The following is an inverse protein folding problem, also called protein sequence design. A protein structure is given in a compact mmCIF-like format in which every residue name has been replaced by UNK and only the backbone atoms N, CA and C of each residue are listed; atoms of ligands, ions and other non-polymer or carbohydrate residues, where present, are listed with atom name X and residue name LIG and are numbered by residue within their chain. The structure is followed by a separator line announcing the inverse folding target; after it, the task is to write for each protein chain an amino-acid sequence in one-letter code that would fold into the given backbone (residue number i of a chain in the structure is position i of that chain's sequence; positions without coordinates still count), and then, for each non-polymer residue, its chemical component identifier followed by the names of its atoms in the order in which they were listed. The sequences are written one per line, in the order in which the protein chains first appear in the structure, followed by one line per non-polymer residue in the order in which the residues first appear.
data_IF_669833554256
#
_entry.id   IF_669833554256
#
_cell.length_a   1.000
_cell.length_b   1.000
_cell.length_c   1.000
_cell.angle_alpha   90.00
_cell.angle_beta   90.00
_cell.angle_gamma   90.00
#
_symmetry.space_group_name_H-M   'P 1'
#
loop_
_entity.id
_entity.type
_entity.pdbx_description
1 polymer ?
#
# COMPACT_ATOMS: atom_id res chain seq x y z
N UNK A 1 -26.03 -5.99 23.14
CA UNK A 1 -25.21 -5.84 21.84
C UNK A 1 -25.76 -4.88 21.45
N UNK A 2 -25.37 -3.40 21.93
CA UNK A 2 -25.69 -2.19 21.34
C UNK A 2 -24.87 -1.69 20.21
N UNK A 3 -25.10 -2.76 19.19
CA UNK A 3 -24.50 -2.28 17.56
C UNK A 3 -24.90 -0.98 17.35
N UNK A 4 -23.97 0.61 16.94
CA UNK A 4 -24.19 1.43 16.14
C UNK A 4 -24.48 0.95 14.81
N UNK A 5 -25.55 1.72 14.49
CA UNK A 5 -26.21 2.03 12.68
C UNK A 5 -24.93 2.02 12.32
N UNK A 6 -24.97 1.04 10.61
CA UNK A 6 -23.66 0.61 9.69
C UNK A 6 -23.56 1.87 9.76
N UNK A 7 -23.91 2.91 8.91
CA UNK A 7 -23.91 4.05 8.63
C UNK A 7 -23.19 5.11 9.25
N UNK A 8 -23.08 4.86 10.79
CA UNK A 8 -21.93 5.57 11.85
C UNK A 8 -20.87 5.11 12.05
N UNK A 9 -20.68 3.58 12.12
CA UNK A 9 -19.89 2.97 11.85
C UNK A 9 -18.74 2.99 10.57
N UNK A 10 -19.40 3.16 9.16
CA UNK A 10 -18.87 3.39 7.99
C UNK A 10 -18.32 4.64 7.74
N UNK A 11 -19.38 6.07 8.06
CA UNK A 11 -19.05 6.96 7.74
C UNK A 11 -18.80 7.87 8.71
N UNK A 12 -19.52 8.30 9.51
CA UNK A 12 -19.17 9.11 11.20
C UNK A 12 -18.15 8.81 11.22
N UNK A 13 -17.54 7.89 11.59
CA UNK A 13 -16.46 7.17 12.77
C UNK A 13 -15.39 7.87 12.05
N UNK A 14 -14.99 7.52 11.32
CA UNK A 14 -14.24 8.03 9.60
C UNK A 14 -13.82 8.87 9.10
N UNK A 15 -14.59 10.28 9.75
CA UNK A 15 -15.06 11.34 9.39
C UNK A 15 -14.58 12.23 10.57
N UNK A 16 -14.90 11.79 11.46
CA UNK A 16 -14.38 12.61 13.01
C UNK A 16 -13.10 12.04 12.92
N UNK A 17 -12.46 10.89 13.11
CA UNK A 17 -11.21 10.70 12.95
C UNK A 17 -10.60 11.65 12.23
N UNK A 18 -10.48 11.81 11.32
CA UNK A 18 -9.86 12.57 9.68
C UNK A 18 -10.17 13.76 10.33
N UNK A 19 -11.33 14.47 10.69
CA UNK A 19 -11.34 15.74 11.07
C UNK A 19 -10.46 15.68 11.97
N UNK A 20 -10.71 15.25 13.08
CA UNK A 20 -9.88 15.64 14.13
C UNK A 20 -7.97 15.44 13.95
N UNK A 21 -7.62 14.50 13.31
CA UNK A 21 -6.26 14.16 13.08
C UNK A 21 -5.76 15.48 12.26
N UNK A 22 -6.65 15.76 11.28
CA UNK A 22 -6.39 17.68 10.50
C UNK A 22 -6.25 18.14 11.61
N UNK A 23 -6.95 18.95 12.72
CA UNK A 23 -6.78 19.47 13.59
C UNK A 23 -5.88 19.35 14.35
N UNK A 24 -5.28 18.39 14.52
CA UNK A 24 -4.25 17.97 15.20
C UNK A 24 -2.77 18.58 14.29
N UNK A 25 -3.07 18.22 12.88
CA UNK A 25 -1.91 18.24 11.74
C UNK A 25 -1.50 20.16 12.08
N UNK A 26 -2.95 20.68 11.93
CA UNK A 26 -3.58 22.31 11.73
C UNK A 26 -3.20 22.71 12.68
N UNK A 27 -2.84 22.55 14.39
CA UNK A 27 -1.90 22.97 15.68
C UNK A 27 -0.26 22.32 14.97
N UNK A 28 -0.25 21.67 14.43
CA UNK A 28 1.38 21.38 14.11
C UNK A 28 1.85 22.21 13.08
N UNK A 29 1.22 22.77 12.46
CA UNK A 29 1.69 24.12 11.24
C UNK A 29 1.23 24.83 11.64
N UNK A 30 1.01 25.65 12.84
CA UNK A 30 0.25 26.48 13.24
C UNK A 30 1.61 26.94 14.35
N UNK A 31 1.71 26.02 15.27
CA UNK A 31 3.28 25.96 15.72
C UNK A 31 4.62 26.29 14.73
N UNK A 32 4.35 26.27 13.38
CA UNK A 32 5.60 26.45 12.50
C UNK A 32 5.52 27.98 12.36
N UNK A 33 4.46 28.37 12.78
CA UNK A 33 3.97 30.16 12.16
C UNK A 33 3.46 30.22 10.59
N UNK A 34 2.68 29.18 10.45
CA UNK A 34 2.51 29.27 8.96
C UNK A 34 0.63 28.88 8.89
N UNK A 35 -0.08 29.42 8.46
CA UNK A 35 -1.80 29.35 8.30
C UNK A 35 -2.10 27.91 8.23
N UNK A 36 -3.18 27.39 9.04
CA UNK A 36 -3.71 25.68 9.25
C UNK A 36 -4.42 25.61 7.92
N UNK A 37 -5.28 27.07 7.59
CA UNK A 37 -6.35 26.82 6.88
C UNK A 37 -6.00 27.01 5.51
N UNK A 38 -5.07 27.84 5.30
CA UNK A 38 -4.24 27.86 4.04
C UNK A 38 -3.53 26.61 3.54
N UNK A 39 -2.74 25.76 4.31
CA UNK A 39 -2.13 24.83 4.11
C UNK A 39 -2.88 23.49 4.05
N UNK A 40 -4.62 23.66 4.56
CA UNK A 40 -5.17 22.61 3.97
C UNK A 40 -5.91 22.79 2.89
N UNK A 41 -5.82 23.94 2.19
CA UNK A 41 -6.08 24.97 0.93
C UNK A 41 -5.52 24.01 0.21
N UNK A 42 -4.11 24.47 0.17
CA UNK A 42 -2.95 24.29 -0.65
C UNK A 42 -3.14 22.55 -0.82
N UNK A 43 -2.80 21.56 0.19
CA UNK A 43 -3.45 20.23 0.44
C UNK A 43 -4.29 19.79 -0.58
N UNK A 44 -5.30 20.01 -0.70
CA UNK A 44 -6.83 19.51 -1.35
C UNK A 44 -6.43 20.28 -2.73
N UNK A 45 -5.65 21.19 -3.03
CA UNK A 45 -5.65 22.05 -4.30
C UNK A 45 -4.86 20.88 -4.94
N UNK A 46 -3.58 20.60 -4.62
CA UNK A 46 -2.48 20.23 -5.14
C UNK A 46 -2.86 18.51 -5.18
N UNK A 47 -3.91 18.16 -4.43
CA UNK A 47 -4.51 16.77 -4.66
C UNK A 47 -5.57 16.45 -5.77
N UNK A 48 -5.82 17.43 -6.08
CA UNK A 48 -7.21 17.39 -6.93
C UNK A 48 -7.41 18.09 -7.83
N UNK A 49 -7.19 19.33 -7.80
CA UNK A 49 -7.25 20.79 -8.69
C UNK A 49 -6.32 21.26 -9.45
N UNK A 50 -4.85 21.00 -8.78
CA UNK A 50 -3.80 21.34 -9.67
C UNK A 50 -3.92 20.63 -10.96
N UNK A 51 -2.95 20.66 -11.64
CA UNK A 51 -2.79 20.21 -12.87
C UNK A 51 -2.03 19.20 -13.41
N UNK A 52 -2.45 17.86 -13.26
CA UNK A 52 -2.01 16.36 -13.24
C UNK A 52 -1.81 16.20 -11.33
N UNK A 53 -2.60 16.80 -10.15
CA UNK A 53 -2.78 16.72 -9.26
C UNK A 53 -3.58 14.93 -8.90
N UNK A 54 -4.65 15.48 -9.93
CA UNK A 54 -5.25 13.80 -9.46
C UNK A 54 -4.65 12.22 -10.31
N UNK A 55 -3.83 12.76 -11.05
CA UNK A 55 -3.09 11.81 -11.55
C UNK A 55 -1.81 11.22 -10.50
N UNK A 56 -1.37 12.35 -9.77
CA UNK A 56 -0.27 12.05 -8.96
C UNK A 56 -1.04 11.00 -7.51
N UNK A 57 -1.96 11.96 -7.28
CA UNK A 57 -2.85 11.39 -6.35
C UNK A 57 -3.62 9.59 -6.33
N UNK A 58 -3.23 9.14 -7.64
CA UNK A 58 -3.95 8.09 -8.10
C UNK A 58 -2.41 6.94 -8.41
N UNK A 59 -1.80 7.83 -8.73
CA UNK A 59 -0.25 6.86 -8.28
C UNK A 59 0.12 6.85 -7.57
N UNK A 60 -0.05 7.41 -6.69
CA UNK A 60 0.57 6.96 -5.04
C UNK A 60 -0.78 5.79 -4.33
N UNK A 61 -1.73 6.45 -4.45
CA UNK A 61 -3.39 5.56 -4.34
C UNK A 61 -2.86 3.96 -4.92
N UNK A 62 -2.13 4.16 -6.51
CA UNK A 62 -1.78 2.33 -6.34
C UNK A 62 -1.07 1.52 -5.56
N UNK A 63 0.12 2.33 -4.85
CA UNK A 63 0.95 1.34 -4.15
C UNK A 63 0.18 1.16 -3.25
N UNK A 64 -0.36 2.09 -2.41
CA UNK A 64 -1.33 1.94 -1.12
C UNK A 64 -2.46 0.75 -1.61
N UNK A 65 -3.00 0.27 -2.63
CA UNK A 65 -3.77 -0.66 -3.04
C UNK A 65 -2.65 -1.58 -3.04
N UNK A 66 -1.50 -1.64 -3.53
CA UNK A 66 -1.09 -2.98 -3.44
C UNK A 66 -0.68 -3.45 -2.02
N UNK A 67 -0.38 -2.39 -1.70
CA UNK A 67 0.76 -2.91 0.21
C UNK A 67 -0.73 -2.88 1.20
N UNK A 68 -1.57 -2.60 0.96
CA UNK A 68 -3.18 -2.36 1.79
C UNK A 68 -3.51 -3.76 1.50
N UNK A 69 -3.79 -4.15 0.32
CA UNK A 69 -4.78 -5.90 0.08
C UNK A 69 -3.53 -6.61 0.45
N UNK A 70 -2.21 -6.67 0.35
CA UNK A 70 -1.12 -7.37 1.04
C UNK A 70 -1.41 -7.89 2.36
N UNK A 71 -1.69 -6.78 2.92
CA UNK A 71 -1.46 -6.57 4.29
C UNK A 71 -2.63 -7.10 4.95
N UNK A 72 -4.34 -7.29 4.17
CA UNK A 72 -5.21 -7.67 4.71
C UNK A 72 -5.47 -8.80 4.38
N UNK A 73 -5.19 -9.67 3.33
CA UNK A 73 -4.52 -10.76 2.86
C UNK A 73 -4.33 -11.79 4.00
N UNK A 74 -3.28 -10.95 4.49
CA UNK A 74 -2.65 -12.00 5.93
C UNK A 74 -3.36 -11.94 7.21
N UNK A 75 -3.96 -10.44 7.35
CA UNK A 75 -4.75 -10.21 8.42
C UNK A 75 -5.95 -10.92 8.46
N UNK A 76 -6.64 -11.51 7.39
CA UNK A 76 -7.42 -12.44 7.32
C UNK A 76 -7.37 -13.34 8.17
N UNK A 77 -5.69 -14.28 8.39
CA UNK A 77 -5.55 -15.60 8.72
C UNK A 77 -5.19 -15.04 10.63
N UNK A 78 -5.06 -13.87 10.86
CA UNK A 78 -4.31 -13.45 12.07
C UNK A 78 -3.10 -12.92 12.04
N UNK A 79 -2.20 -13.24 11.17
CA UNK A 79 -0.76 -12.90 10.55
C UNK A 79 -1.28 -11.17 10.38
N UNK A 80 -0.16 -10.92 11.48
CA UNK A 80 0.17 -9.26 10.94
C UNK A 80 1.70 -9.43 10.59
N UNK A 81 1.36 -9.16 8.77
CA UNK A 81 2.65 -9.01 8.32
C UNK A 81 3.10 -7.62 8.45
N UNK A 82 4.22 -7.19 8.44
CA UNK A 82 5.01 -5.82 8.54
C UNK A 82 5.79 -5.74 7.62
N UNK A 83 5.92 -7.50 6.93
CA UNK A 83 7.26 -7.14 5.89
C UNK A 83 7.17 -6.78 4.81
N UNK A 84 5.84 -5.91 4.30
CA UNK A 84 5.24 -5.60 3.05
C UNK A 84 6.56 -4.50 2.25
N UNK A 85 7.49 -3.85 3.00
CA UNK A 85 8.37 -3.20 2.35
C UNK A 85 9.63 -4.21 2.17
N UNK A 86 10.22 -5.05 2.55
CA UNK A 86 10.82 -5.77 1.73
C UNK A 86 10.41 -7.02 0.92
N UNK A 87 9.04 -7.43 0.69
CA UNK A 87 8.63 -8.04 0.36
C UNK A 87 8.56 -7.26 -1.19
N UNK A 88 8.33 -6.08 -0.89
CA UNK A 88 8.08 -5.49 -2.25
C UNK A 88 9.51 -4.93 -3.17
N UNK A 89 10.41 -4.49 -2.22
CA UNK A 89 12.01 -4.56 -2.23
C UNK A 89 12.23 -5.74 -3.28
N UNK A 90 12.11 -6.92 -2.84
CA UNK A 90 12.12 -7.96 -3.74
C UNK A 90 11.23 -8.28 -4.88
N UNK A 91 10.34 -7.42 -4.86
CA UNK A 91 9.30 -7.73 -6.12
C UNK A 91 10.06 -6.98 -6.82
N UNK A 92 10.22 -5.93 -6.77
CA UNK A 92 11.19 -4.94 -7.60
C UNK A 92 12.57 -5.53 -8.07
N UNK A 93 13.13 -6.62 -7.36
CA UNK A 93 14.01 -7.09 -8.08
C UNK A 93 13.79 -8.41 -8.37
N UNK A 94 12.46 -8.79 -8.79
CA UNK A 94 11.59 -9.74 -9.79
C UNK A 94 11.44 -8.95 -10.96
N UNK A 95 10.97 -7.94 -10.95
CA UNK A 95 10.65 -7.16 -12.34
C UNK A 95 12.06 -6.56 -12.71
N UNK A 96 13.02 -6.54 -12.04
CA UNK A 96 14.53 -5.78 -12.43
C UNK A 96 14.99 -6.76 -13.36
N UNK A 97 15.35 -8.18 -12.64
CA UNK A 97 15.93 -9.16 -13.71
C UNK A 97 15.06 -9.66 -14.60
N UNK A 98 13.86 -9.54 -14.91
CA UNK A 98 13.13 -10.06 -16.12
C UNK A 98 13.65 -8.95 -16.81
N UNK A 99 12.91 -7.51 -16.57
CA UNK A 99 13.32 -6.55 -18.04
C UNK A 99 15.05 -6.65 -17.85
N UNK A 100 15.94 -6.58 -17.21
CA UNK A 100 17.18 -6.51 -17.48
C UNK A 100 17.43 -7.90 -18.70
N UNK A 101 17.37 -9.04 -18.49
CA UNK A 101 17.59 -10.19 -19.32
C UNK A 101 17.03 -11.08 -20.41
N UNK A 102 15.50 -10.31 -20.23
CA UNK A 102 14.78 -10.23 -21.44
C UNK A 102 14.36 -8.95 -22.25
N UNK A 103 14.31 -7.89 -21.79
CA UNK A 103 14.01 -6.69 -22.55
C UNK A 103 14.99 -6.56 -23.64
N UNK A 104 14.36 -6.32 -24.84
CA UNK A 104 15.30 -6.48 -26.11
C UNK A 104 15.57 -7.83 -26.92
N UNK A 105 15.09 -8.65 -26.60
CA UNK A 105 14.91 -10.21 -26.69
C UNK A 105 13.53 -10.58 -26.72
N UNK A 106 12.69 -10.62 -25.87
CA UNK A 106 11.15 -10.59 -26.00
C UNK A 106 10.37 -9.16 -26.02
N UNK A 107 9.26 -9.86 -26.97
CA UNK A 107 8.27 -8.49 -27.48
C UNK A 107 7.98 -7.89 -26.14
N UNK A 108 7.75 -6.56 -26.03
CA UNK A 108 7.71 -5.53 -24.41
C UNK A 108 6.40 -6.13 -23.95
N UNK A 109 5.74 -6.58 -24.58
CA UNK A 109 4.25 -7.00 -24.08
C UNK A 109 4.32 -8.62 -22.92
N UNK A 110 5.29 -9.27 -23.75
CA UNK A 110 5.38 -10.92 -22.55
C UNK A 110 6.32 -10.21 -22.13
N UNK A 111 7.50 -9.39 -22.06
CA UNK A 111 8.28 -9.01 -21.19
C UNK A 111 7.11 -8.23 -19.76
N UNK A 112 6.50 -7.77 -19.69
CA UNK A 112 5.94 -7.00 -19.12
C UNK A 112 5.22 -8.19 -18.00
N UNK A 113 4.29 -9.07 -18.42
CA UNK A 113 3.72 -10.12 -18.42
C UNK A 113 4.57 -10.89 -17.50
N UNK A 114 6.16 -11.23 -17.94
CA UNK A 114 6.67 -11.90 -17.35
C UNK A 114 7.42 -11.14 -16.00
N UNK A 115 6.90 -9.86 -15.81
CA UNK A 115 7.72 -9.01 -14.66
C UNK A 115 6.83 -8.57 -13.88
N UNK A 116 5.38 -8.59 -14.20
CA UNK A 116 3.99 -9.13 -13.15
C UNK A 116 4.10 -10.31 -12.43
N UNK A 117 4.67 -11.38 -13.33
CA UNK A 117 4.66 -12.89 -12.22
C UNK A 117 6.14 -12.94 -12.24
N UNK A 118 7.01 -12.04 -12.00
CA UNK A 118 8.29 -11.91 -11.26
C UNK A 118 7.94 -11.06 -10.13
N UNK A 119 7.64 -10.14 -9.71
CA UNK A 119 7.39 -8.98 -8.65
C UNK A 119 6.79 -10.04 -7.88
N UNK A 120 5.11 -10.50 -8.28
CA UNK A 120 4.44 -11.60 -7.90
C UNK A 120 5.09 -12.88 -6.99
N UNK A 121 5.75 -13.24 -7.70
CA UNK A 121 7.02 -14.45 -7.39
C UNK A 121 7.80 -14.29 -6.55
N UNK A 122 8.53 -13.15 -6.48
CA UNK A 122 9.60 -12.68 -5.59
C UNK A 122 9.56 -12.55 -4.27
N UNK A 123 8.29 -11.15 -4.35
CA UNK A 123 7.41 -10.91 -3.26
C UNK A 123 7.07 -12.46 -2.22
N UNK A 124 6.15 -13.14 -3.15
CA UNK A 124 5.65 -14.53 -2.36
C UNK A 124 6.71 -15.10 -1.70
N UNK A 125 7.82 -15.55 -2.57
CA UNK A 125 9.14 -16.27 -2.35
C UNK A 125 9.60 -15.43 -1.02
N UNK A 126 9.97 -14.39 -0.70
CA UNK A 126 10.22 -13.59 0.43
C UNK A 126 9.34 -13.55 1.70
N UNK A 127 8.11 -13.49 1.38
CA UNK A 127 7.00 -13.78 2.56
C UNK A 127 6.91 -15.41 3.15
N UNK A 128 7.35 -16.14 2.08
CA UNK A 128 6.68 -17.85 2.46
C UNK A 128 7.68 -17.72 3.88
N UNK A 129 9.07 -17.84 3.69
CA UNK A 129 9.90 -17.88 4.91
C UNK A 129 9.38 -17.75 6.18
N UNK A 130 9.04 -15.95 6.41
CA UNK A 130 8.40 -16.02 7.57
C UNK A 130 7.47 -16.38 7.82
N UNK A 131 6.18 -16.86 6.79
CA UNK A 131 5.15 -17.47 6.93
C UNK A 131 5.40 -19.11 7.25
N UNK A 132 6.71 -19.49 6.73
CA UNK A 132 6.69 -21.05 7.22
C UNK A 132 7.04 -21.13 8.88
N UNK A 133 8.04 -20.03 9.42
CA UNK A 133 8.54 -19.86 10.68
C UNK A 133 7.77 -19.81 11.32
N UNK A 134 6.55 -19.22 11.30
CA UNK A 134 5.54 -18.88 11.91
C UNK A 134 4.43 -20.06 12.08
N UNK A 135 4.52 -20.90 11.00
CA UNK A 135 3.23 -22.08 10.56
C UNK A 135 3.96 -23.41 11.28
N UNK A 136 5.52 -23.31 11.39
CA UNK A 136 6.08 -24.82 11.41
C UNK A 136 7.10 -24.52 12.72
N UNK A 137 7.62 -23.69 13.07
CA UNK A 137 9.08 -23.20 14.08
C UNK A 137 8.19 -22.81 15.33
N UNK A 138 6.75 -21.57 15.23
CA UNK A 138 6.92 -21.16 16.19
C UNK A 138 6.95 -19.75 16.35
N UNK A 139 7.98 -19.47 15.77
CA UNK A 139 8.33 -17.99 15.56
C UNK A 139 7.62 -16.87 15.21
N UNK A 140 7.11 -15.53 15.78
CA UNK A 140 6.61 -14.38 16.10
C UNK A 140 6.36 -13.90 14.69
N UNK A 141 5.24 -13.81 14.01
CA UNK A 141 5.50 -13.28 12.92
C UNK A 141 5.87 -11.76 12.23
N UNK A 142 5.29 -10.71 13.22
CA UNK A 142 5.61 -9.42 13.34
C UNK A 142 7.24 -9.50 13.31
N UNK A 143 7.95 -10.26 14.24
CA UNK A 143 9.15 -10.01 14.78
C UNK A 143 10.28 -10.35 13.25
N UNK A 144 9.99 -11.65 12.91
CA UNK A 144 10.37 -12.07 11.45
C UNK A 144 9.78 -11.52 10.57
N UNK A 145 9.01 -10.83 10.20
CA UNK A 145 8.85 -10.07 8.70
C UNK A 145 9.52 -8.82 9.10
N UNK A 146 9.42 -8.23 9.90
CA UNK A 146 10.48 -7.02 10.44
C UNK A 146 12.00 -7.48 10.04
N UNK A 147 12.65 -8.33 10.43
CA UNK A 147 13.88 -8.58 10.14
C UNK A 147 14.03 -8.86 9.25
N UNK A 148 12.95 -9.49 8.18
CA UNK A 148 13.13 -9.61 6.60
C UNK A 148 13.18 -8.40 5.98
N UNK A 149 12.62 -7.43 6.24
CA UNK A 149 12.77 -5.74 5.59
C UNK A 149 13.84 -5.80 5.73
N UNK A 150 14.97 -5.78 6.69
CA UNK A 150 16.39 -4.78 7.11
C UNK A 150 17.44 -5.78 6.05
N UNK A 151 17.05 -7.57 6.12
CA UNK A 151 17.26 -8.39 5.16
C UNK A 151 17.38 -7.71 3.72
N UNK A 152 15.97 -7.77 2.97
CA UNK A 152 15.61 -7.34 2.08
C UNK A 152 16.41 -6.03 1.76
N UNK A 153 16.45 -4.95 2.70
CA UNK A 153 17.60 -3.51 1.98
C UNK A 153 19.01 -3.81 2.18
N UNK A 154 19.43 -4.51 3.13
CA UNK A 154 20.84 -5.25 3.13
C UNK A 154 21.12 -6.12 1.58
N UNK A 155 20.32 -7.06 1.42
CA UNK A 155 20.68 -7.64 0.22
C UNK A 155 20.59 -6.74 -1.42
N UNK A 156 19.47 -5.49 -1.03
CA UNK A 156 19.52 -4.95 -2.32
C UNK A 156 21.15 -3.92 -2.41
N UNK A 157 21.17 -3.78 -0.88
CA UNK A 157 22.27 -2.45 -1.40
C UNK A 157 23.60 -3.77 -1.98
N UNK A 158 23.57 -4.58 -1.54
CA UNK A 158 24.40 -5.40 -1.95
C UNK A 158 24.38 -5.71 -3.40
N UNK A 159 23.96 -6.38 -3.96
CA UNK A 159 23.09 -6.58 -5.61
C UNK A 159 23.62 -5.02 -6.35
N UNK A 160 22.43 -3.73 -5.85
CA UNK A 160 23.00 -2.76 -6.90
C UNK A 160 24.65 -2.01 -6.64
N UNK A 161 24.93 -2.21 -5.18
CA UNK A 161 26.50 -1.93 -5.59
C UNK A 161 27.37 -2.75 -6.25
N UNK A 162 27.39 -4.02 -6.48
CA UNK A 162 28.17 -5.11 -6.99
C UNK A 162 27.55 -5.64 -8.45
N UNK A 163 26.83 -6.93 -8.54
CA UNK A 163 26.50 -7.52 -9.49
C UNK A 163 25.59 -6.65 -10.50
N UNK A 164 24.38 -5.96 -9.85
CA UNK A 164 23.48 -5.14 -11.02
C UNK A 164 23.47 -3.94 -11.11
N UNK A 165 25.12 -3.27 -10.52
CA UNK A 165 25.22 -1.72 -11.04
C UNK A 165 25.35 -1.88 -12.63
N UNK A 166 24.71 -0.77 -12.74
CA UNK A 166 24.70 -0.09 -13.66
C UNK A 166 25.98 0.98 -14.33
N UNK A 167 26.85 0.09 -15.44
CA UNK A 167 28.30 1.23 -15.44
C UNK A 167 27.87 2.95 -15.74
N UNK A 168 28.92 3.23 -15.37
CA UNK A 168 29.18 4.80 -15.50
C UNK A 168 27.76 5.42 -14.24
N UNK A 169 27.04 4.80 -13.89
CA UNK A 169 26.65 5.36 -12.10
C UNK A 169 27.30 5.96 -11.12
N UNK A 170 26.94 6.86 -10.92
CA UNK A 170 27.32 7.32 -9.46
C UNK A 170 26.71 7.00 -8.33
N UNK A 171 25.29 6.50 -8.50
CA UNK A 171 24.71 6.10 -7.40
C UNK A 171 24.30 4.42 -7.72
N UNK A 172 23.89 3.71 -6.61
CA UNK A 172 23.58 2.19 -6.94
C UNK A 172 22.38 2.08 -7.43
N UNK A 173 22.32 1.50 -8.61
CA UNK A 173 21.35 1.34 -9.55
C UNK A 173 21.41 0.57 -10.87
N UNK A 174 20.28 -0.20 -11.52
CA UNK A 174 21.13 -0.80 -12.38
C UNK A 174 20.75 0.21 -13.57
N UNK A 175 20.79 -0.46 -14.90
CA UNK A 175 20.64 0.31 -16.45
C UNK A 175 19.56 0.12 -16.72
N UNK A 176 19.18 1.31 -17.35
CA UNK A 176 17.45 1.47 -17.79
C UNK A 176 17.24 0.19 -18.33
N UNK A 177 15.87 0.47 -18.04
CA UNK A 177 15.08 -0.54 -18.71
C UNK A 177 14.80 -0.48 -20.48
N UNK A 178 14.87 -1.49 -21.34
CA UNK A 178 14.13 -1.42 -23.11
C UNK A 178 12.90 -0.41 -22.99
N UNK A 179 12.49 0.05 -23.57
CA UNK A 179 11.73 1.78 -23.48
C UNK A 179 10.54 0.32 -23.71
N UNK A 180 10.35 -0.55 -24.68
CA UNK A 180 9.06 -1.26 -25.03
C UNK A 180 8.52 -2.57 -23.77
N UNK A 181 9.31 -2.00 -22.60
CA UNK A 181 9.02 -2.90 -21.60
C UNK A 181 8.49 -1.98 -20.19
N UNK A 182 8.34 -0.56 -20.86
CA UNK A 182 7.75 0.24 -19.54
C UNK A 182 6.15 0.41 -19.86
N UNK A 183 5.95 0.54 -18.60
CA UNK A 183 4.30 0.52 -18.52
C UNK A 183 3.55 1.86 -19.12
N UNK A 184 2.98 1.54 -20.09
CA UNK A 184 1.86 3.09 -20.36
C UNK A 184 1.62 4.19 -19.49
N UNK A 185 1.98 5.41 -19.67
CA UNK A 185 1.18 6.54 -18.92
C UNK A 185 -0.46 6.49 -19.27
N UNK A 186 -1.02 6.35 -18.37
CA UNK A 186 -2.42 6.75 -18.62
C UNK A 186 -3.00 8.24 -19.46
N UNK A 187 -1.93 9.24 -18.90
CA UNK A 187 -2.05 10.51 -19.95
C UNK A 187 -1.64 10.00 -21.08
N UNK A 188 -0.82 9.21 -21.54
CA UNK A 188 -0.27 9.25 -23.10
C UNK A 188 -1.48 8.48 -24.02
N UNK A 189 -2.17 7.48 -22.89
CA UNK A 189 -3.36 7.12 -23.35
C UNK A 189 -4.13 7.77 -23.74
N UNK A 190 -4.56 8.53 -22.52
CA UNK A 190 -5.85 9.54 -23.02
C UNK A 190 -5.28 10.44 -23.97
N UNK A 191 -4.66 10.97 -24.38
CA UNK A 191 -4.36 11.66 -25.54
C UNK A 191 -4.26 11.68 -26.58
N UNK A 192 -4.38 9.69 -26.69
CA UNK A 192 -4.36 9.33 -27.70
C UNK A 192 -5.93 8.95 -28.58
N UNK A 193 -7.12 8.63 -27.09
CA UNK A 193 -8.23 8.79 -27.65
C UNK A 193 -8.65 10.07 -27.71
N UNK A 194 -7.97 11.58 -28.06
CA UNK A 194 -8.34 12.86 -28.51
C UNK A 194 -9.23 13.64 -26.51
N UNK A 195 -8.27 13.24 -25.32
CA UNK A 195 -8.65 13.62 -24.39
C UNK A 195 -7.84 14.61 -23.67
N UNK A 196 -7.59 15.85 -23.31
CA UNK A 196 -6.87 16.93 -23.03
C UNK A 196 -6.24 16.34 -21.34
N UNK A 197 -5.69 14.85 -21.06
CA UNK A 197 -4.85 14.79 -20.02
C UNK A 197 -3.41 15.65 -19.41
N UNK A 198 -3.70 16.10 -17.87
CA UNK A 198 -2.39 16.43 -17.89
C UNK A 198 -1.10 15.72 -17.42
N UNK A 199 -0.04 15.62 -17.42
CA UNK A 199 0.77 15.14 -17.43
C UNK A 199 1.25 14.66 -16.36
N UNK A 200 1.25 13.10 -15.42
CA UNK A 200 1.55 12.91 -14.64
C UNK A 200 2.08 11.15 -14.51
N UNK A 201 2.48 10.58 -13.46
CA UNK A 201 3.31 9.42 -13.03
C UNK A 201 2.21 7.98 -13.70
N UNK A 202 0.85 8.68 -13.71
CA UNK A 202 -0.21 7.38 -13.61
C UNK A 202 -0.24 6.80 -14.66
N UNK A 203 -0.17 5.20 -13.98
CA UNK A 203 0.09 4.17 -15.74
C UNK A 203 -0.46 3.10 -14.91
N UNK A 204 -0.77 2.16 -15.94
CA UNK A 204 -1.61 0.97 -16.17
C UNK A 204 -1.58 0.15 -15.39
N UNK A 205 -0.36 0.47 -14.11
CA UNK A 205 -0.26 -0.63 -12.76
C UNK A 205 -1.67 -0.37 -12.00
N UNK A 206 -2.08 1.10 -12.34
CA UNK A 206 -3.43 1.33 -11.51
C UNK A 206 -4.69 0.52 -11.71
N UNK A 207 -4.86 0.04 -12.89
CA UNK A 207 -5.42 -1.05 -13.56
C UNK A 207 -5.56 -2.25 -12.76
N UNK A 208 -4.31 -2.86 -12.81
CA UNK A 208 -3.53 -4.03 -12.03
C UNK A 208 -3.90 -4.12 -10.71
N UNK A 209 -4.03 -3.07 -9.95
CA UNK A 209 -4.24 -2.83 -8.44
C UNK A 209 -5.84 -3.01 -8.36
N UNK A 210 -6.80 -2.31 -9.22
CA UNK A 210 -8.43 -2.64 -9.43
C UNK A 210 -8.72 -3.76 -9.61
N UNK A 211 -8.22 -4.60 -10.49
CA UNK A 211 -8.19 -5.82 -10.68
C UNK A 211 -7.78 -7.17 -9.44
N UNK A 212 -6.33 -6.36 -9.12
CA UNK A 212 -6.42 -7.28 -7.76
C UNK A 212 -7.02 -6.99 -6.86
N UNK A 213 -8.07 -5.72 -6.34
CA UNK A 213 -8.76 -5.76 -5.47
C UNK A 213 -9.78 -6.43 -5.73
N UNK A 214 -10.68 -6.76 -7.09
CA UNK A 214 -11.24 -7.49 -7.38
C UNK A 214 -11.06 -9.03 -6.90
N UNK A 215 -9.97 -9.43 -7.98
CA UNK A 215 -9.48 -10.77 -7.19
C UNK A 215 -9.41 -11.35 -6.19
N UNK A 216 -8.91 -10.11 -4.64
CA UNK A 216 -9.12 -10.40 -3.28
C UNK A 216 -10.12 -10.75 -3.08
N UNK A 217 -11.33 -9.87 -3.03
CA UNK A 217 -12.64 -9.84 -3.33
C UNK A 217 -13.31 -10.84 -3.70
N UNK A 218 -13.05 -11.50 -4.68
CA UNK A 218 -12.96 -13.16 -4.93
C UNK A 218 -12.82 -14.08 -4.19
N UNK A 219 -11.35 -13.82 -4.05
CA UNK A 219 -10.36 -14.86 -3.21
C UNK A 219 -11.38 -14.67 -1.81
N UNK A 220 -11.05 -13.79 -1.05
CA UNK A 220 -11.83 -13.97 0.53
C UNK A 220 -12.86 -14.19 0.32
N UNK A 221 -14.06 -13.74 -0.44
CA UNK A 221 -15.70 -14.07 0.23
C UNK A 221 -16.37 -14.59 -1.02
N UNK A 222 -15.81 -15.38 -1.99
CA UNK A 222 -16.52 -15.99 -2.91
C UNK A 222 -15.42 -17.73 -3.58
N UNK A 223 -14.30 -18.11 -2.30
CA UNK A 223 -14.03 -19.16 -2.61
C UNK A 223 -13.95 -19.93 -1.27
N UNK A 224 -13.71 -21.25 -1.44
CA UNK A 224 -13.66 -22.04 -0.39
C UNK A 224 -12.30 -21.64 0.54
N UNK A 225 -11.11 -21.47 0.06
CA UNK A 225 -10.11 -20.92 0.84
C UNK A 225 -10.10 -19.79 1.46
N UNK A 226 -11.09 -18.68 0.65
CA UNK A 226 -11.04 -17.76 1.77
C UNK A 226 -12.19 -17.78 3.14
N UNK A 227 -13.12 -18.51 2.77
CA UNK A 227 -13.99 -19.51 3.94
C UNK A 227 -13.11 -19.80 4.99
N UNK A 228 -12.13 -20.80 4.83
CA UNK A 228 -11.02 -21.11 5.40
C UNK A 228 -10.12 -20.23 6.20
N UNK A 229 -9.43 -19.29 5.47
CA UNK A 229 -8.76 -18.48 5.76
C UNK A 229 -9.61 -17.70 7.05
N UNK A 230 -11.09 -17.14 6.85
CA UNK A 230 -11.34 -16.39 7.48
C UNK A 230 -11.86 -17.05 9.01
N UNK A 231 -12.37 -18.86 8.87
CA UNK A 231 -12.66 -19.43 9.90
C UNK A 231 -11.15 -19.47 10.95
N UNK A 232 -10.04 -19.61 10.32
CA UNK A 232 -8.62 -19.98 10.99
C UNK A 232 -8.67 -18.46 11.80
N UNK A 233 -8.80 -17.25 11.04
CA UNK A 233 -8.22 -16.11 11.34
C UNK A 233 -9.44 -15.37 12.90
N UNK A 234 -11.04 -16.05 13.07
CA UNK A 234 -11.87 -16.04 13.81
C UNK A 234 -11.37 -17.26 15.12
N UNK A 235 -10.66 -18.13 14.83
CA UNK A 235 -10.70 -19.31 15.68
C UNK A 235 -10.19 -20.68 15.64
N UNK A 236 -8.83 -20.07 15.08
CA UNK A 236 -7.71 -21.37 14.75
C UNK A 236 -7.90 -22.72 15.39
N UNK A 237 -8.29 -23.37 16.78
CA UNK A 237 -8.44 -24.18 17.18
C UNK A 237 -9.91 -25.16 16.58
N UNK A 238 -10.92 -24.30 16.33
CA UNK A 238 -12.55 -24.45 15.66
C UNK A 238 -12.14 -24.97 14.20
N UNK A 239 -10.95 -24.14 13.46
CA UNK A 239 -10.80 -24.82 12.33
C UNK A 239 -9.68 -25.66 12.05
N UNK A 240 -9.32 -25.94 13.03
CA UNK A 240 -7.94 -27.11 12.73
C UNK A 240 -9.10 -28.36 13.02
N UNK A 241 -9.96 -28.60 14.53
CA UNK A 241 -11.09 -29.71 14.12
C UNK A 241 -12.13 -30.01 12.87
N UNK A 242 -12.33 -28.70 12.25
CA UNK A 242 -13.00 -28.92 11.41
C UNK A 242 -12.20 -29.09 10.25
N UNK A 243 -10.70 -29.59 10.45
CA UNK A 243 -9.95 -29.89 9.06
C UNK A 243 -9.46 -29.07 8.33
N UNK A 244 -9.54 -28.01 8.63
CA UNK A 244 -8.36 -26.85 8.15
C UNK A 244 -7.07 -27.18 8.18
N UNK A 245 -6.48 -27.32 7.19
CA UNK A 245 -4.78 -27.69 7.88
C UNK A 245 -4.43 -25.99 7.63
N UNK A 246 -4.18 -25.60 8.99
CA UNK A 246 -3.76 -24.52 9.76
C UNK A 246 -2.50 -23.58 9.75
N UNK A 247 -1.40 -25.11 9.31
CA UNK A 247 0.23 -24.16 8.81
C UNK A 247 0.35 -24.29 7.44
N UNK A 248 -0.68 -24.66 6.52
CA UNK A 248 -1.13 -24.59 4.62
C UNK A 248 -1.68 -23.23 4.64
N UNK A 249 -2.43 -22.82 5.54
CA UNK A 249 -3.16 -21.94 5.20
C UNK A 249 -2.37 -20.67 5.17
N UNK A 250 -1.57 -20.53 6.40
CA UNK A 250 -1.55 -19.33 7.14
C UNK A 250 0.38 -19.39 6.45
N UNK A 251 0.80 -20.50 5.60
CA UNK A 251 1.92 -19.97 4.35
C UNK A 251 1.29 -19.87 2.91
N UNK A 252 0.42 -20.07 2.88
CA UNK A 252 -0.35 -19.64 1.21
C UNK A 252 -0.58 -18.23 1.68
N UNK A 253 -1.66 -17.83 2.90
CA UNK A 253 -1.63 -16.44 2.84
C UNK A 253 -0.35 -15.48 3.16
N UNK A 254 0.59 -15.82 3.78
CA UNK A 254 1.56 -14.87 2.98
C UNK A 254 2.50 -14.72 1.37
N UNK A 255 2.34 -15.91 1.33
CA UNK A 255 2.97 -15.74 -0.24
C UNK A 255 1.64 -15.08 -0.55
N UNK A 256 0.60 -15.19 -0.74
CA UNK A 256 -0.54 -14.19 -1.37
C UNK A 256 -0.07 -13.16 -0.59
N UNK A 257 -0.09 -12.54 -0.43
CA UNK A 257 0.41 -11.19 0.52
C UNK A 257 1.69 -10.81 0.11
N UNK A 258 2.83 -11.64 -0.15
CA UNK A 258 3.65 -10.94 -0.08
C UNK A 258 3.86 -11.15 -1.86
N UNK A 259 2.95 -11.37 -2.74
CA UNK A 259 2.68 -11.68 -4.25
C UNK A 259 2.30 -10.44 -4.36
N UNK A 260 0.95 -9.51 -3.70
CA UNK A 260 0.63 -8.76 -4.04
C UNK A 260 1.41 -7.33 -3.00
N UNK A 261 2.42 -7.41 -2.28
CA UNK A 261 2.90 -6.27 -1.75
C UNK A 261 4.53 -6.03 -3.01
N UNK A 262 4.92 -7.54 -3.64
CA UNK A 262 5.62 -7.55 -4.73
C UNK A 262 4.98 -6.73 -6.23
N UNK A 263 3.77 -6.59 -6.32
CA UNK A 263 3.11 -6.11 -7.12
C UNK A 263 3.33 -4.30 -7.09
N UNK A 264 3.33 -3.85 -5.91
CA UNK A 264 3.74 -2.64 -6.30
C UNK A 264 5.11 -2.22 -6.85
N UNK A 265 5.93 -2.47 -7.09
CA UNK A 265 6.78 -2.46 -7.47
C UNK A 265 6.75 -2.53 -9.17
N UNK A 266 5.77 -2.77 -9.36
CA UNK A 266 5.43 -2.25 -11.13
C UNK A 266 5.18 -1.04 -11.24
N UNK A 267 4.28 -0.32 -10.44
CA UNK A 267 3.81 1.10 -10.16
C UNK A 267 5.08 2.17 -10.19
N UNK A 268 5.85 1.83 -9.67
CA UNK A 268 7.61 2.63 -9.27
C UNK A 268 8.57 2.17 -10.14
N UNK A 269 9.06 0.71 -10.39
CA UNK A 269 9.84 0.41 -11.41
C UNK A 269 9.41 0.45 -12.42
N UNK A 270 8.90 -0.03 -13.18
CA UNK A 270 8.11 -0.29 -14.78
C UNK A 270 7.34 1.00 -15.10
N UNK A 271 6.89 1.61 -14.70
CA UNK A 271 5.68 3.21 -14.57
C UNK A 271 6.36 4.15 -14.69
N UNK A 272 7.66 4.26 -13.75
CA UNK A 272 8.01 5.95 -13.13
C UNK A 272 9.83 5.73 -13.63
N UNK A 273 10.85 4.71 -12.83
CA UNK A 273 11.88 4.95 -12.79
C UNK A 273 12.64 4.51 -13.65
N UNK A 274 12.03 3.04 -14.67
CA UNK A 274 12.52 2.76 -15.38
C UNK A 274 13.57 1.90 -15.17
N UNK A 275 14.37 2.08 -13.68
CA UNK A 275 15.33 0.76 -13.58
C UNK A 275 15.34 0.77 -11.75
N UNK A 276 15.91 -0.17 -11.42
CA UNK A 276 16.07 -0.40 -9.98
C UNK A 276 17.20 0.63 -9.29
N UNK A 277 16.19 1.43 -8.40
CA UNK A 277 16.49 2.39 -7.75
C UNK A 277 16.79 1.40 -6.01
N UNK A 278 17.77 2.33 -5.05
CA UNK A 278 17.65 1.98 -3.46
C UNK A 278 16.54 3.09 -3.53
N UNK A 279 15.46 1.90 -1.94
CA UNK A 279 14.67 2.69 -1.33
C UNK A 279 13.36 2.61 -2.55
N UNK A 280 12.92 2.47 -3.72
CA UNK A 280 11.77 3.10 -4.53
C UNK A 280 10.90 2.25 -4.05
N UNK A 281 10.38 1.89 -2.47
CA UNK A 281 9.39 1.42 -1.99
C UNK A 281 9.20 2.82 -1.05
N UNK A 282 10.04 3.64 -0.94
CA UNK A 282 9.74 4.90 0.00
C UNK A 282 8.56 4.21 1.52
N UNK A 283 8.82 3.37 1.89
CA UNK A 283 8.10 3.30 3.48
C UNK A 283 6.91 2.89 3.04
N UNK A 284 6.53 2.20 1.55
CA UNK A 284 4.54 2.29 1.34
C UNK A 284 4.13 0.83 1.82
N UNK A 285 5.30 0.18 2.15
CA UNK A 285 4.56 -1.06 2.73
C UNK A 285 4.11 -1.00 4.38
N UNK A 286 4.66 -0.03 5.24
CA UNK A 286 4.80 0.34 5.98
C UNK A 286 3.12 1.21 5.86
N UNK A 287 2.75 2.22 4.81
CA UNK A 287 1.70 2.65 4.95
C UNK A 287 0.61 2.24 4.32
N UNK A 288 1.15 0.88 4.11
CA UNK A 288 -0.46 0.19 3.49
C UNK A 288 -0.77 -0.25 4.99
N UNK A 289 -0.19 -0.77 5.68
CA UNK A 289 -0.99 -1.36 7.01
C UNK A 289 -2.21 -0.37 7.42
N UNK A 290 -1.88 1.17 7.72
CA UNK A 290 -2.46 1.78 8.20
C UNK A 290 -3.64 1.74 7.19
N UNK A 291 -3.78 1.85 5.97
CA UNK A 291 -4.60 1.97 4.82
C UNK A 291 -5.31 0.42 5.13
N UNK A 292 -4.99 -0.73 5.20
CA UNK A 292 -5.39 -1.81 5.11
C UNK A 292 -6.55 -1.87 6.96
N UNK A 293 -6.23 -1.38 7.65
CA UNK A 293 -6.56 -0.99 8.80
C UNK A 293 -7.83 -0.44 9.61
N UNK A 294 -7.57 0.93 8.39
CA UNK A 294 -8.29 2.15 7.87
C UNK A 294 -9.64 1.39 7.25
N UNK A 295 -9.50 0.65 6.49
CA UNK A 295 -10.11 0.34 4.88
C UNK A 295 -10.70 -0.91 5.86
N UNK A 296 -10.30 -1.25 7.02
CA UNK A 296 -11.23 -2.42 7.67
C UNK A 296 -10.99 -4.13 6.63
N UNK A 297 -9.80 -4.08 6.38
CA UNK A 297 -9.23 -5.26 5.68
C UNK A 297 -10.30 -5.59 4.49
N UNK A 298 -11.44 -4.63 4.26
CA UNK A 298 -12.07 -5.08 3.01
C UNK A 298 -11.75 -4.21 1.82
N UNK A 299 -11.76 -5.13 0.71
CA UNK A 299 -10.67 -4.43 -0.89
C UNK A 299 -11.44 -2.97 -1.21
N UNK A 300 -12.48 -2.31 -1.04
CA UNK A 300 -13.88 -1.12 -1.32
C UNK A 300 -12.80 -0.26 -0.40
N UNK A 301 -13.32 -0.49 0.72
CA UNK A 301 -12.23 0.53 1.90
C UNK A 301 -10.81 0.44 1.65
N UNK A 302 -9.72 -0.71 1.25
CA UNK A 302 -8.71 -0.32 1.28
C UNK A 302 -8.49 0.64 0.09
N UNK A 303 -9.13 0.35 -1.01
CA UNK A 303 -9.85 1.70 -2.15
C UNK A 303 -9.46 2.97 -1.91
N UNK A 304 -10.82 3.26 -1.13
CA UNK A 304 -11.04 4.43 -0.28
C UNK A 304 -9.60 5.30 0.52
N UNK A 305 -9.11 4.03 1.87
CA UNK A 305 -8.41 4.36 2.56
C UNK A 305 -7.03 4.52 1.68
N UNK A 306 -6.91 3.84 0.35
CA UNK A 306 -5.53 4.19 -0.65
C UNK A 306 -5.59 5.66 -0.94
N UNK A 307 -6.98 6.18 -1.56
CA UNK A 307 -6.93 7.42 -2.36
C UNK A 307 -7.14 8.34 -1.25
N UNK A 308 -7.53 8.43 0.00
CA UNK A 308 -7.16 9.41 1.20
C UNK A 308 -5.75 9.70 1.49
N UNK A 309 -4.98 8.25 1.54
CA UNK A 309 -3.64 8.44 1.75
C UNK A 309 -2.67 9.26 0.58
N UNK A 310 -3.14 8.62 -0.63
CA UNK A 310 -2.77 8.95 -1.68
C UNK A 310 -3.15 10.31 -2.45
N UNK A 311 -4.10 11.32 -1.33
CA UNK A 311 -3.81 12.51 -1.51
C UNK A 311 -3.58 13.43 -0.32
N UNK A 312 -3.03 12.43 0.41
CA UNK A 312 -2.30 12.92 1.78
C UNK A 312 -0.64 13.58 1.14
N UNK A 313 -0.24 12.27 0.42
CA UNK A 313 0.94 12.14 0.06
C UNK A 313 0.90 13.07 -1.25
N UNK A 314 -0.09 13.67 -1.95
CA UNK A 314 0.10 14.39 -2.96
C UNK A 314 0.22 15.78 -2.74
N UNK A 315 -0.73 16.08 -1.31
CA UNK A 315 -0.66 17.18 -0.89
C UNK A 315 0.09 17.70 -0.27
N UNK A 316 0.61 16.72 0.41
CA UNK A 316 1.70 16.78 1.47
C UNK A 316 3.29 17.44 0.35
N UNK A 317 3.42 16.92 -0.69
CA UNK A 317 4.64 17.47 -1.64
C UNK A 317 3.79 18.88 -2.30
N UNK A 318 2.63 19.10 -2.18
CA UNK A 318 2.47 20.81 -2.37
C UNK A 318 2.88 21.63 -1.50
N UNK A 319 2.79 21.04 -0.07
CA UNK A 319 2.96 22.18 0.98
C UNK A 319 4.75 22.41 1.09
N UNK A 320 5.47 21.49 0.38
CA UNK A 320 6.85 21.61 0.55
C UNK A 320 7.34 22.55 -0.80
N UNK A 321 6.67 22.33 -1.88
CA UNK A 321 6.77 23.90 -2.51
C UNK A 321 6.25 25.10 -2.18
N UNK A 322 5.01 24.85 -1.33
CA UNK A 322 4.75 25.94 -1.43
C UNK A 322 4.71 26.85 0.01
N UNK A 323 5.20 26.70 0.39
CA UNK A 323 5.78 27.27 1.60
C UNK A 323 7.25 26.57 2.20
N UNK A 324 7.97 27.93 2.40
CA UNK A 324 9.27 27.55 2.11
C UNK A 324 10.17 27.64 3.95
N UNK A 325 8.94 27.84 5.19
CA UNK A 325 9.07 27.32 6.10
C UNK A 325 8.75 25.79 6.84
N UNK A 326 8.26 25.21 5.54
CA UNK A 326 7.47 23.53 5.91
C UNK A 326 8.35 22.58 5.32
N UNK A 327 9.13 21.47 5.56
CA UNK A 327 10.03 21.17 5.06
C UNK A 327 9.23 19.92 4.80
N UNK A 328 10.33 18.85 3.98
CA UNK A 328 9.99 17.42 3.69
C UNK A 328 10.07 16.55 4.56
N UNK A 329 10.15 16.56 6.02
CA UNK A 329 10.40 16.17 7.10
C UNK A 329 9.08 16.24 7.98
N UNK A 330 8.95 17.73 7.61
CA UNK A 330 7.65 18.00 8.80
C UNK A 330 6.43 17.54 7.89
N UNK A 331 6.36 17.46 6.61
CA UNK A 331 5.09 17.11 6.15
C UNK A 331 5.11 15.45 5.93
N UNK A 332 5.95 14.76 6.31
CA UNK A 332 6.16 13.37 7.24
C UNK A 332 5.52 12.84 8.39
N UNK A 333 6.06 14.21 9.49
CA UNK A 333 5.19 14.63 10.83
C UNK A 333 3.95 14.80 10.47
N UNK A 334 3.40 15.42 10.01
CA UNK A 334 1.92 16.13 9.67
C UNK A 334 1.13 14.70 8.92
N UNK A 335 1.25 14.16 8.09
CA UNK A 335 0.80 12.43 7.55
C UNK A 335 1.16 11.82 8.59
N UNK A 336 1.98 11.19 9.03
CA UNK A 336 2.18 10.37 10.58
C UNK A 336 1.43 10.64 10.94
N UNK A 337 0.81 12.04 11.78
CA UNK A 337 0.05 12.41 13.27
C UNK A 337 -1.17 11.98 12.60
N UNK A 338 -1.80 12.33 11.02
CA UNK A 338 -3.05 11.81 10.53
C UNK A 338 -3.03 10.32 10.62
N UNK A 339 -1.89 9.22 9.96
CA UNK A 339 -2.14 8.08 9.87
C UNK A 339 -2.75 7.47 11.74
N UNK A 340 -1.78 8.58 12.44
CA UNK A 340 -1.71 7.82 14.01
C UNK A 340 -3.06 7.87 14.52
N UNK A 341 -3.44 9.62 14.46
CA UNK A 341 -5.09 9.95 14.67
C UNK A 341 -6.42 9.20 14.40
N UNK A 342 -6.15 8.69 13.02
CA UNK A 342 -7.09 8.76 12.14
C UNK A 342 -7.41 6.93 12.57
N UNK A 343 -6.56 5.99 13.05
CA UNK A 343 -6.58 4.40 13.56
C UNK A 343 -6.85 5.04 15.18
N UNK A 344 -6.43 5.52 15.63
CA UNK A 344 -6.25 5.24 17.27
C UNK A 344 -7.73 5.92 17.77
N UNK A 345 -8.03 6.78 17.07
CA UNK A 345 -9.05 8.08 17.35
C UNK A 345 -10.59 6.61 17.03
N UNK A 346 -10.81 5.63 16.71
CA UNK A 346 -11.44 5.02 16.32
C UNK A 346 -12.38 4.36 17.53
N UNK A 347 -10.60 3.88 18.13
CA UNK A 347 -11.63 3.01 19.45
C UNK A 347 -11.79 4.08 20.60
N UNK A 348 -11.30 5.56 20.43
CA UNK A 348 -11.27 6.05 21.51
C UNK A 348 -12.81 6.81 21.42
N UNK A 349 -13.82 7.31 20.21
CA UNK A 349 -14.63 7.66 19.75
C UNK A 349 -16.22 6.89 20.04
N UNK A 350 -15.77 5.42 19.36
CA UNK A 350 -16.46 4.21 19.47
C UNK A 350 -17.59 3.87 21.02
N UNK A 351 -16.99 3.66 21.77
CA UNK A 351 -17.91 4.00 23.29
C UNK A 351 -18.54 5.26 23.65
N UNK A 352 -18.20 6.59 23.15
CA UNK A 352 -19.04 7.68 23.40
C UNK A 352 -20.17 7.63 22.19
N UNK A 353 -19.81 7.46 21.24
CA UNK A 353 -20.65 7.22 20.38
C UNK A 353 -22.06 6.23 20.72
N UNK A 354 -21.50 5.15 21.05
CA UNK A 354 -22.56 4.33 21.43
C UNK A 354 -23.17 4.81 22.70
N UNK A 355 -22.60 5.72 23.44
CA UNK A 355 -23.51 6.35 24.85
C UNK A 355 -24.86 7.37 23.84
N UNK A 356 -24.49 7.89 22.97
CA UNK A 356 -25.19 8.78 22.26
C UNK A 356 -26.65 7.81 21.80
N UNK A 357 -25.63 7.17 20.55
CA UNK A 357 -27.13 6.59 19.99
C UNK A 357 -27.61 5.43 20.85
N UNK A 358 -27.17 4.97 21.71
CA UNK A 358 -27.43 4.07 22.78
C UNK A 358 -29.33 5.21 23.60
N UNK A 359 -28.90 5.79 24.20
CA UNK A 359 -29.98 6.63 24.38
C UNK A 359 -31.49 7.32 23.97
N UNK A 360 -30.80 7.20 22.01
CA UNK A 360 -31.54 7.08 21.18
C UNK A 360 -32.60 6.50 21.21
N UNK A 361 -32.07 5.11 21.19
CA UNK A 361 -33.31 3.98 20.85
C UNK A 361 -33.97 3.43 22.18
N UNK A 362 -33.57 3.94 23.19
CA UNK A 362 -34.77 4.03 24.42
C UNK A 362 -36.02 4.91 24.67
N UNK A 363 -35.63 5.81 23.50
CA UNK A 363 -36.76 7.06 23.55
C UNK A 363 -37.66 7.27 22.90
N UNK A 364 -37.62 5.75 21.56
CA UNK A 364 -38.18 5.85 20.32
C UNK A 364 -39.09 3.75 20.62
#
# INVERSE_FOLDING_TARGET
MNTLPRWVEILLIPLINLSLALCVAGVVIALVGEDPIRALSVMLKGAFVFSGGLGYTLYYTTNFIFTGLAVAVAFHAMLFNIGGEGQATLGGLGVALICLALGGVLPGGVVILLAIAGAAAFGALWALIPGWLQAYRGSHIVITTIMFNFIAAGLMVWLLSGMLRGGNQGSPQTNVFAEETWLPRLHEILRGLGFDAASSPLNMSFVLALLACVGVWLLIWRTKFGYNLRALGHAPDAAASAGVAVPRMMVIAMAISGALAGCMALNEILGVQHKLVLNFSAGYGFTGIAVALMGRNHPVGIVMASLLFGALYQGGTELDFEFTSITREMVLVVQGLIILFSGALAYMITPWLIRIFAKGATRA
#
